data_IF_042025704801
#
_entry.id   IF_042025704801
#
_cell.length_a   1.000
_cell.length_b   1.000
_cell.length_c   1.000
_cell.angle_alpha   90.00
_cell.angle_beta   90.00
_cell.angle_gamma   90.00
#
_symmetry.space_group_name_H-M   'P 1'
#
loop_
_entity.id
_entity.type
_entity.pdbx_description
1 polymer ?
#
# COMPACT_ATOMS: atom_id res chain seq x y z
N UNK A 1 -17.73 24.06 -11.09
CA UNK A 1 -16.58 24.55 -10.24
C UNK A 1 -15.53 23.85 -11.56
N UNK A 2 -14.97 24.67 -11.83
CA UNK A 2 -13.68 24.20 -12.76
C UNK A 2 -12.29 23.56 -12.27
N UNK A 3 -12.21 22.07 -13.62
CA UNK A 3 -11.42 21.21 -13.43
C UNK A 3 -10.20 21.88 -14.35
N UNK A 4 -9.61 22.37 -13.23
CA UNK A 4 -7.99 22.88 -14.10
C UNK A 4 -7.28 21.07 -14.44
N UNK A 5 -7.52 21.28 -15.57
CA UNK A 5 -6.32 20.20 -16.07
C UNK A 5 -5.04 20.57 -15.55
N UNK A 6 -4.04 19.71 -14.99
CA UNK A 6 -2.58 19.95 -14.82
C UNK A 6 -2.15 20.61 -16.44
N UNK A 7 -1.21 21.59 -15.69
CA UNK A 7 -0.44 21.97 -17.32
C UNK A 7 1.15 20.45 -17.15
N UNK A 8 1.54 20.42 -18.38
CA UNK A 8 2.51 19.37 -18.46
C UNK A 8 3.60 19.41 -17.35
N UNK A 9 3.74 18.14 -16.72
CA UNK A 9 4.82 18.31 -15.70
C UNK A 9 4.21 18.09 -14.03
N UNK A 10 2.74 18.61 -13.90
CA UNK A 10 2.40 17.88 -12.44
C UNK A 10 1.66 16.46 -12.81
N UNK A 11 1.86 15.92 -11.39
CA UNK A 11 1.57 14.61 -10.92
C UNK A 11 0.54 14.84 -9.55
N UNK A 12 -0.13 13.59 -10.02
CA UNK A 12 -1.26 13.97 -8.59
C UNK A 12 -0.58 13.13 -7.64
N UNK A 13 -0.76 13.88 -6.09
CA UNK A 13 0.09 13.94 -4.79
C UNK A 13 -0.92 12.73 -4.21
N UNK A 14 -2.53 13.19 -4.25
CA UNK A 14 -3.50 13.14 -3.32
C UNK A 14 -4.58 13.18 -4.21
N UNK A 15 -5.72 12.31 -3.91
CA UNK A 15 -6.78 12.46 -4.44
C UNK A 15 -8.06 11.76 -3.22
N UNK A 16 -8.15 12.67 -3.13
CA UNK A 16 -9.99 12.12 -1.74
C UNK A 16 -10.70 11.41 -2.21
N UNK A 17 -11.40 11.02 -1.21
CA UNK A 17 -12.07 9.64 -1.86
C UNK A 17 -13.25 9.12 -0.48
N UNK A 18 -14.35 8.71 -0.60
CA UNK A 18 -15.22 8.36 0.38
C UNK A 18 -15.20 8.32 1.76
N UNK A 19 -14.14 7.25 1.55
CA UNK A 19 -13.63 6.66 2.69
C UNK A 19 -11.78 6.83 3.23
N UNK A 20 -11.24 6.78 2.15
CA UNK A 20 -10.17 7.06 2.32
C UNK A 20 -8.93 8.29 1.32
N UNK A 21 -8.27 8.24 1.52
CA UNK A 21 -7.63 8.96 0.19
C UNK A 21 -6.23 8.52 -0.39
N UNK A 22 -6.59 8.48 -1.69
CA UNK A 22 -5.62 7.64 -2.69
C UNK A 22 -4.16 8.63 -2.41
N UNK A 23 -2.63 8.35 -1.94
CA UNK A 23 -1.96 8.69 -1.71
C UNK A 23 -0.73 8.19 -2.55
N UNK A 24 -0.47 9.38 -3.04
CA UNK A 24 0.76 8.99 -4.62
C UNK A 24 1.97 9.40 -4.06
N UNK A 25 3.14 8.36 -4.42
CA UNK A 25 4.88 8.80 -3.89
C UNK A 25 5.83 8.71 -5.68
N UNK A 26 6.82 9.27 -5.66
CA UNK A 26 7.30 9.28 -6.83
C UNK A 26 9.05 9.01 -6.18
N UNK A 27 9.31 7.68 -6.25
CA UNK A 27 10.84 7.52 -5.76
C UNK A 27 11.87 7.90 -6.79
N UNK A 28 13.30 8.38 -6.19
CA UNK A 28 14.07 8.68 -7.37
C UNK A 28 14.80 7.15 -8.15
N UNK A 29 14.45 5.71 -7.94
CA UNK A 29 14.39 4.96 -8.25
C UNK A 29 13.36 4.84 -9.44
N UNK A 30 12.38 5.17 -9.78
CA UNK A 30 11.63 5.43 -10.44
C UNK A 30 10.51 4.84 -10.29
N UNK A 31 9.46 4.83 -11.02
CA UNK A 31 8.15 4.30 -10.35
C UNK A 31 6.96 4.98 -9.97
N UNK A 32 6.31 4.38 -9.18
CA UNK A 32 5.19 4.82 -8.23
C UNK A 32 4.77 4.13 -6.88
N UNK A 33 4.53 4.65 -6.02
CA UNK A 33 4.43 3.72 -4.85
C UNK A 33 2.50 4.63 -4.41
N UNK A 34 2.08 3.72 -4.55
CA UNK A 34 0.37 4.32 -4.78
C UNK A 34 -0.24 3.42 -3.39
N UNK A 35 -0.83 4.20 -2.59
CA UNK A 35 -1.63 3.99 -1.36
C UNK A 35 -2.94 4.42 -1.25
N UNK A 36 -3.97 3.61 -0.57
CA UNK A 36 -5.28 4.31 0.07
C UNK A 36 -5.00 4.20 1.84
N UNK A 37 -5.45 5.49 2.31
CA UNK A 37 -5.07 5.86 3.50
C UNK A 37 -6.46 6.35 4.19
N UNK A 38 -6.82 6.06 5.25
CA UNK A 38 -7.43 6.44 6.09
C UNK A 38 -7.17 7.87 6.63
N UNK A 39 -8.04 8.61 8.00
CA UNK A 39 -7.50 9.83 8.51
C UNK A 39 -6.18 9.15 9.46
N UNK A 40 -6.30 8.08 9.68
CA UNK A 40 -5.45 8.04 11.06
C UNK A 40 -3.65 8.02 10.07
N UNK A 41 -4.12 6.89 9.20
CA UNK A 41 -2.33 6.99 8.41
C UNK A 41 -2.31 8.19 7.67
N UNK A 42 -3.16 8.92 7.19
CA UNK A 42 -2.90 10.18 6.76
C UNK A 42 -2.09 11.13 7.86
N UNK A 43 -2.55 10.72 9.17
CA UNK A 43 -1.92 11.64 10.35
C UNK A 43 -0.51 11.36 9.97
N UNK A 44 -0.15 9.95 10.67
CA UNK A 44 0.90 9.24 10.55
C UNK A 44 2.00 9.74 9.01
N UNK A 45 1.76 9.70 7.85
CA UNK A 45 2.24 10.21 7.28
C UNK A 45 2.18 11.69 7.40
N UNK A 46 2.20 12.67 7.97
CA UNK A 46 2.20 13.92 8.13
C UNK A 46 1.48 14.86 7.34
N UNK A 47 -0.03 14.16 6.49
CA UNK A 47 -0.53 14.56 5.55
C UNK A 47 -1.48 15.13 6.32
N UNK A 48 -2.05 16.61 5.77
CA UNK A 48 -3.72 17.35 6.46
C UNK A 48 -4.72 16.61 5.86
N UNK A 49 -5.50 15.86 6.67
CA UNK A 49 -6.96 15.29 6.12
C UNK A 49 -7.25 16.66 5.37
N UNK A 50 -7.44 17.61 5.42
CA UNK A 50 -8.43 18.66 4.77
C UNK A 50 -7.49 18.49 3.07
N UNK A 51 -6.55 18.02 3.15
CA UNK A 51 -5.80 18.50 1.83
C UNK A 51 -6.79 18.09 0.24
N UNK A 52 -6.88 19.33 0.08
CA UNK A 52 -7.68 19.17 -1.55
C UNK A 52 -6.93 17.96 -2.29
N UNK A 53 -7.10 17.33 -3.34
CA UNK A 53 -6.70 17.59 -4.45
C UNK A 53 -5.48 17.88 -4.76
N UNK A 54 -4.29 17.26 -4.47
CA UNK A 54 -3.15 18.07 -4.36
C UNK A 54 -2.38 17.36 -5.39
N UNK A 55 -1.61 18.29 -6.06
CA UNK A 55 -1.11 18.60 -7.50
C UNK A 55 0.63 18.43 -6.93
N UNK A 56 1.45 17.19 -7.13
CA UNK A 56 3.31 17.69 -6.80
C UNK A 56 3.69 17.67 -8.21
N UNK A 57 4.82 18.45 -8.22
CA UNK A 57 6.20 18.28 -9.21
C UNK A 57 7.06 17.10 -8.79
N UNK A 58 7.46 16.43 -9.69
CA UNK A 58 8.41 15.59 -9.42
C UNK A 58 9.64 16.20 -8.80
N UNK A 59 10.50 15.96 -7.98
CA UNK A 59 11.74 16.86 -7.36
C UNK A 59 12.54 16.89 -8.27
N UNK A 60 13.32 17.19 -8.97
CA UNK A 60 14.69 17.41 -10.02
C UNK A 60 16.58 17.43 -8.84
N UNK A 61 16.38 17.92 -8.30
CA UNK A 61 17.11 17.99 -7.19
C UNK A 61 16.99 17.01 -6.19
N UNK A 62 18.70 17.31 -5.86
CA UNK A 62 19.19 16.04 -4.56
C UNK A 62 18.42 15.86 -3.60
N UNK A 63 17.99 16.44 -2.82
CA UNK A 63 17.49 17.09 -2.24
C UNK A 63 15.74 16.45 -1.45
N UNK A 64 14.93 17.33 -2.67
CA UNK A 64 14.03 17.41 -2.57
C UNK A 64 13.56 15.83 -3.34
N UNK A 65 14.46 14.97 -4.00
CA UNK A 65 14.33 13.55 -4.42
C UNK A 65 14.67 12.65 -3.24
N UNK A 66 15.62 13.34 -2.25
CA UNK A 66 15.77 12.62 -0.77
C UNK A 66 14.23 12.61 -0.14
N UNK A 67 14.09 13.53 -0.13
CA UNK A 67 12.87 13.91 0.71
C UNK A 67 11.30 13.01 0.47
N UNK A 68 11.14 13.13 -1.12
CA UNK A 68 10.68 12.33 -2.12
C UNK A 68 10.98 10.49 -1.43
N UNK A 69 11.87 10.38 -1.71
CA UNK A 69 12.48 9.17 -1.35
C UNK A 69 11.75 8.39 0.33
N UNK A 70 12.35 9.70 1.49
CA UNK A 70 11.64 9.05 2.57
C UNK A 70 10.47 8.92 2.57
N UNK A 71 9.78 9.92 1.94
CA UNK A 71 7.86 9.82 1.99
C UNK A 71 7.19 8.31 1.17
N UNK A 72 8.21 8.33 0.04
CA UNK A 72 7.64 6.77 -0.41
C UNK A 72 8.21 5.85 0.34
N UNK A 73 9.09 5.93 0.96
CA UNK A 73 9.51 4.48 1.89
C UNK A 73 8.07 4.48 3.05
N UNK A 74 7.58 5.84 3.90
CA UNK A 74 6.79 5.76 4.26
C UNK A 74 5.55 5.14 3.50
N UNK A 75 5.19 5.39 2.84
CA UNK A 75 4.54 4.66 1.94
C UNK A 75 3.76 3.24 2.36
N UNK A 76 5.19 2.91 1.88
CA UNK A 76 5.87 1.40 1.71
C UNK A 76 6.05 0.67 3.14
N UNK A 77 6.36 1.77 4.42
CA UNK A 77 6.02 1.08 5.40
C UNK A 77 4.50 0.95 5.73
N UNK A 78 3.55 1.72 5.45
CA UNK A 78 2.04 1.72 5.86
C UNK A 78 1.82 0.69 4.74
N UNK A 79 2.65 -0.47 4.22
CA UNK A 79 2.19 -2.02 3.72
C UNK A 79 1.84 -1.54 2.26
N UNK A 80 2.16 -0.17 1.53
CA UNK A 80 1.40 0.17 -0.26
C UNK A 80 2.70 -0.55 -0.99
N UNK A 81 2.34 -0.40 -2.12
CA UNK A 81 3.17 -1.02 -3.20
C UNK A 81 3.66 -0.25 -4.12
N UNK A 82 4.87 -0.11 -4.74
CA UNK A 82 5.80 0.19 -6.29
C UNK A 82 5.24 -0.76 -7.01
N UNK A 83 4.72 0.22 -8.13
CA UNK A 83 4.25 0.00 -9.24
C UNK A 83 5.10 0.53 -10.64
N UNK A 84 5.65 -0.28 -11.62
CA UNK A 84 6.75 0.37 -12.58
C UNK A 84 6.09 1.73 -13.08
N UNK A 85 4.46 1.77 -13.31
CA UNK A 85 3.62 3.10 -13.56
C UNK A 85 2.27 3.07 -13.03
N UNK A 86 1.68 4.17 -13.00
CA UNK A 86 -0.32 4.29 -12.49
C UNK A 86 -0.67 3.37 -13.67
N UNK A 87 -0.31 3.51 -14.62
CA UNK A 87 -1.55 2.76 -15.68
C UNK A 87 -0.93 0.96 -16.12
N UNK A 88 0.01 0.95 -15.22
CA UNK A 88 0.13 -0.13 -15.11
C UNK A 88 -1.03 -1.00 -13.98
N UNK A 89 -0.79 -0.48 -12.91
CA UNK A 89 -1.67 -0.75 -11.81
C UNK A 89 -2.90 -0.40 -12.42
N UNK A 90 -3.67 0.73 -13.31
CA UNK A 90 -5.27 0.83 -13.50
C UNK A 90 -5.63 -0.62 -14.42
N UNK A 91 -4.56 -1.03 -15.17
CA UNK A 91 -4.95 -2.40 -16.41
C UNK A 91 -5.19 -3.46 -15.29
N UNK A 92 -4.55 -3.59 -14.32
CA UNK A 92 -4.41 -4.42 -13.45
C UNK A 92 -5.06 -4.48 -12.47
N UNK A 93 -6.47 -4.37 -12.15
CA UNK A 93 -7.55 -4.16 -10.83
C UNK A 93 -7.18 -5.91 -10.15
N UNK A 94 -6.92 -5.09 -8.47
CA UNK A 94 -6.65 -6.27 -7.38
C UNK A 94 -7.99 -7.10 -7.24
N UNK A 95 -9.13 -7.10 -7.34
CA UNK A 95 -10.26 -7.62 -7.70
C UNK A 95 -10.62 -8.23 -8.86
N UNK A 96 -10.16 -7.45 -9.91
CA UNK A 96 -10.61 -8.38 -10.78
C UNK A 96 -10.43 -10.11 -11.60
N UNK A 97 -10.79 -10.56 -11.96
CA UNK A 97 -10.74 -11.90 -12.59
C UNK A 97 -9.84 -11.66 -14.07
N UNK A 98 -8.81 -12.21 -14.75
CA UNK A 98 -8.38 -13.04 -13.67
C UNK A 98 -6.81 -12.33 -12.83
N UNK A 99 -6.69 -11.24 -12.52
CA UNK A 99 -5.43 -10.48 -12.10
C UNK A 99 -5.39 -11.04 -10.63
N UNK A 100 -6.35 -11.10 -9.88
CA UNK A 100 -6.66 -11.39 -8.29
C UNK A 100 -5.78 -11.97 -7.70
N UNK A 101 -5.37 -13.45 -8.82
CA UNK A 101 -4.95 -14.45 -7.86
C UNK A 101 -2.81 -14.10 -8.49
N UNK A 102 -2.42 -13.17 -9.16
CA UNK A 102 -1.11 -12.99 -9.16
C UNK A 102 -0.96 -11.51 -8.45
N UNK A 103 -1.81 -10.70 -7.78
CA UNK A 103 -2.22 -9.43 -7.12
C UNK A 103 -1.15 -9.82 -5.46
N UNK A 104 -0.79 -8.87 -4.73
CA UNK A 104 -0.09 -8.81 -3.66
C UNK A 104 -1.13 -9.05 -2.07
N UNK A 105 -1.21 -9.92 -1.46
CA UNK A 105 -2.42 -9.82 -0.73
C UNK A 105 -2.21 -8.23 -0.03
N UNK A 106 -3.67 -7.76 0.55
CA UNK A 106 -3.89 -6.32 1.37
C UNK A 106 -3.30 -6.74 2.53
N UNK A 107 -2.25 -5.84 3.01
CA UNK A 107 -1.98 -5.31 4.60
C UNK A 107 -1.66 -4.27 4.87
N UNK A 108 -2.37 -4.67 6.38
CA UNK A 108 -3.27 -3.28 7.08
C UNK A 108 -2.24 -3.37 8.13
N UNK A 109 -1.82 -2.32 8.37
CA UNK A 109 -0.49 -1.99 9.65
C UNK A 109 -0.87 -0.83 10.58
N UNK A 110 -0.37 -1.33 11.67
CA UNK A 110 -0.50 -0.05 12.91
C UNK A 110 0.81 0.05 13.59
N UNK A 111 0.70 0.89 14.17
CA UNK A 111 2.41 1.44 14.78
C UNK A 111 1.83 2.10 16.23
N UNK A 112 2.08 0.76 17.21
CA UNK A 112 1.56 1.34 18.85
C UNK A 112 2.25 2.56 18.97
N UNK A 113 2.09 3.67 19.71
CA UNK A 113 2.44 5.14 20.23
C UNK A 113 4.01 3.88 21.52
N UNK A 114 3.14 2.93 22.33
CA UNK A 114 3.75 2.47 23.26
C UNK A 114 5.45 1.82 22.63
N UNK A 115 6.48 2.44 22.73
CA UNK A 115 8.14 2.23 23.02
C UNK A 115 7.79 1.18 24.08
N UNK A 116 8.24 0.56 24.15
CA UNK A 116 8.67 -0.32 25.08
C UNK A 116 9.94 -0.11 25.73
N UNK A 117 9.86 0.08 26.66
CA UNK A 117 10.33 1.09 27.57
C UNK A 117 11.94 0.37 27.77
N UNK A 118 11.98 -0.52 26.74
CA UNK A 118 13.73 -1.41 26.64
C UNK A 118 14.15 -1.28 24.90
N UNK A 119 14.61 -0.27 24.98
CA UNK A 119 15.66 0.39 23.72
C UNK A 119 14.59 0.73 22.54
N UNK A 120 15.43 1.29 21.60
CA UNK A 120 15.03 1.56 20.20
C UNK A 120 14.10 0.86 19.39
N UNK A 121 13.09 0.03 19.77
CA UNK A 121 12.37 -0.93 19.29
C UNK A 121 11.46 -0.20 19.17
N UNK A 122 10.71 -0.39 17.45
CA UNK A 122 9.83 0.20 16.69
C UNK A 122 8.72 -0.74 16.50
N UNK A 123 7.71 -1.12 17.35
CA UNK A 123 6.55 -2.25 16.87
C UNK A 123 5.69 -2.19 16.40
N UNK A 124 4.91 -2.83 15.71
CA UNK A 124 4.10 -3.12 14.31
C UNK A 124 3.37 -3.79 14.53
N UNK A 125 1.96 -3.96 14.06
CA UNK A 125 0.90 -4.71 14.18
C UNK A 125 0.96 -4.74 12.72
N UNK A 126 0.98 -5.83 11.87
CA UNK A 126 0.89 -6.61 10.86
C UNK A 126 -0.20 -7.61 10.43
N UNK A 127 -2.05 -7.34 10.14
CA UNK A 127 -2.51 -7.97 9.23
C UNK A 127 -2.52 -8.11 7.59
N UNK A 128 -2.90 -9.55 7.26
CA UNK A 128 -2.83 -9.81 5.87
C UNK A 128 -4.17 -10.63 5.57
N UNK A 129 -4.82 -9.89 4.26
CA UNK A 129 -6.50 -10.21 4.10
C UNK A 129 -6.10 -10.01 2.48
N UNK A 130 -7.70 -10.81 2.38
CA UNK A 130 -7.70 -10.73 1.32
C UNK A 130 -9.63 -9.63 1.11
N UNK A 131 -9.83 -10.10 -0.42
CA UNK A 131 -11.57 -9.50 -0.68
C UNK A 131 -12.55 -10.53 0.01
N UNK A 132 -11.93 -11.59 -0.08
CA UNK A 132 -12.86 -12.35 0.31
C UNK A 132 -13.79 -12.82 -1.21
N UNK A 133 -13.86 -12.19 -2.32
CA UNK A 133 -14.61 -12.62 -3.66
C UNK A 133 -13.58 -12.79 -4.63
N UNK A 134 -12.43 -13.26 -4.48
CA UNK A 134 -11.60 -13.70 -5.13
C UNK A 134 -10.59 -15.16 -4.84
N UNK A 135 -10.32 -16.19 -5.43
CA UNK A 135 -9.08 -17.13 -4.74
C UNK A 135 -8.41 -16.65 -5.21
N UNK A 136 -7.19 -16.84 -4.34
CA UNK A 136 -5.71 -16.59 -3.85
C UNK A 136 -4.82 -18.05 -4.26
N UNK A 137 -4.17 -17.83 -4.70
CA UNK A 137 -2.55 -19.29 -5.03
C UNK A 137 -2.87 -19.85 -3.10
N UNK A 138 -2.79 -20.78 -3.25
CA UNK A 138 -2.60 -21.43 -1.74
C UNK A 138 -1.47 -21.15 -0.86
N UNK A 139 -0.31 -20.89 -1.30
CA UNK A 139 0.75 -20.48 -0.89
C UNK A 139 1.00 -18.83 -0.49
N UNK A 140 -0.37 -18.43 -0.89
CA UNK A 140 -0.30 -17.02 -0.37
C UNK A 140 -2.04 -16.92 0.46
N UNK A 141 -2.49 -17.61 1.30
CA UNK A 141 -3.62 -17.95 1.87
C UNK A 141 -4.02 -16.81 2.54
N UNK A 142 -4.35 -15.29 2.47
CA UNK A 142 -4.27 -14.24 4.10
C UNK A 142 -5.55 -14.86 4.47
N UNK A 143 -5.77 -14.16 5.14
CA UNK A 143 -7.27 -14.36 6.16
C UNK A 143 -8.33 -13.59 5.14
N UNK A 144 -9.42 -14.33 5.30
CA UNK A 144 -10.88 -13.30 4.74
C UNK A 144 -11.32 -12.27 5.51
N UNK A 145 -11.36 -10.67 5.09
CA UNK A 145 -11.60 -9.42 5.37
C UNK A 145 -12.76 -10.12 6.76
N UNK A 146 -12.20 -9.29 7.98
CA UNK A 146 -13.72 -9.65 8.52
C UNK A 146 -14.64 -8.75 8.37
N UNK A 147 -16.16 -9.67 8.72
CA UNK A 147 -17.77 -8.42 8.25
C UNK A 147 -17.85 -7.26 8.76
N UNK A 148 -16.59 -6.62 10.13
CA UNK A 148 -17.12 -5.59 10.37
C UNK A 148 -15.77 -4.35 10.14
N UNK A 149 -15.09 -4.87 8.66
CA UNK A 149 -14.32 -4.23 8.72
C UNK A 149 -14.20 -2.53 8.45
N UNK A 150 -15.51 -2.09 7.92
CA UNK A 150 -15.54 -0.97 8.42
C UNK A 150 -14.96 0.10 9.70
N UNK A 151 -14.79 -1.08 11.06
CA UNK A 151 -13.78 -0.06 12.25
C UNK A 151 -13.02 0.30 11.94
N UNK A 152 -11.87 -0.11 10.81
CA UNK A 152 -10.57 0.43 10.50
C UNK A 152 -10.87 1.88 9.84
N UNK A 153 -11.67 1.94 9.27
CA UNK A 153 -11.99 2.87 8.66
C UNK A 153 -12.35 4.11 9.44
N UNK A 154 -13.71 4.14 10.92
CA UNK A 154 -14.04 5.03 11.68
C UNK A 154 -12.73 4.65 12.90
N UNK A 155 -11.42 5.22 12.94
CA UNK A 155 -10.65 4.69 14.24
C UNK A 155 -10.32 6.42 13.65
N UNK A 156 -9.89 6.94 14.93
CA UNK A 156 -9.53 7.94 14.99
C UNK A 156 -8.29 8.54 15.07
N UNK A 157 -8.06 7.49 15.92
CA UNK A 157 -5.86 7.48 16.48
C UNK A 157 -5.33 6.07 16.06
N UNK A 158 -3.96 6.11 15.95
CA UNK A 158 -3.08 5.48 15.80
C UNK A 158 -3.48 3.74 16.87
N UNK A 159 -3.53 4.52 18.29
CA UNK A 159 -3.94 3.19 18.96
C UNK A 159 -5.15 2.67 19.03
N UNK A 160 -6.31 3.27 18.58
CA UNK A 160 -7.06 2.54 18.21
C UNK A 160 -7.60 1.48 16.93
N UNK A 161 -6.57 2.07 15.99
CA UNK A 161 -6.11 1.44 14.53
C UNK A 161 -5.30 -0.35 15.61
N UNK A 162 -4.78 0.06 16.29
CA UNK A 162 -3.66 -0.83 16.69
C UNK A 162 -4.70 -1.43 17.15
N UNK A 163 -5.32 -1.39 18.34
CA UNK A 163 -6.67 -2.79 18.84
C UNK A 163 -7.54 -3.04 17.80
N UNK A 164 -8.14 -2.39 17.23
CA UNK A 164 -8.73 -3.24 15.93
C UNK A 164 -8.15 -4.11 15.17
N UNK A 165 -7.14 -3.86 14.71
CA UNK A 165 -6.03 -4.95 14.40
C UNK A 165 -5.65 -5.94 15.11
N UNK A 166 -5.85 -5.90 16.43
CA UNK A 166 -5.28 -7.06 17.48
C UNK A 166 -6.31 -8.03 17.62
N UNK A 167 -7.85 -7.06 17.47
CA UNK A 167 -9.06 -8.04 17.35
C UNK A 167 -9.27 -8.35 15.96
N UNK A 168 -8.66 -8.65 14.88
CA UNK A 168 -8.76 -8.63 13.96
C UNK A 168 -7.50 -9.90 13.58
N UNK A 169 -7.09 -10.64 14.57
CA UNK A 169 -5.75 -11.54 14.95
C UNK A 169 -4.56 -10.66 13.96
N UNK A 170 -4.44 -9.72 13.59
CA UNK A 170 -2.81 -8.89 13.11
C UNK A 170 -1.65 -9.63 14.25
N UNK A 171 -0.68 -9.76 13.46
CA UNK A 171 0.86 -10.19 13.76
C UNK A 171 1.41 -9.35 14.38
N UNK A 172 1.88 -9.64 16.04
CA UNK A 172 2.73 -8.41 16.52
C UNK A 172 4.00 -8.87 16.12
N UNK A 173 5.11 -7.82 15.96
CA UNK A 173 6.16 -7.69 15.89
C UNK A 173 6.48 -6.48 16.69
N UNK A 174 7.96 -7.10 17.65
CA UNK A 174 8.54 -6.36 18.91
C UNK A 174 9.42 -5.19 17.65
N UNK A 175 9.61 -5.15 16.71
CA UNK A 175 10.49 -4.50 15.87
C UNK A 175 10.17 -4.34 14.27
N UNK A 176 9.92 -3.35 13.73
CA UNK A 176 9.47 -3.26 11.97
C UNK A 176 10.62 -4.11 11.51
N UNK A 177 11.83 -3.88 11.53
CA UNK A 177 13.24 -4.19 11.17
C UNK A 177 13.35 -5.85 11.27
N UNK A 178 12.15 -6.58 11.84
CA UNK A 178 11.96 -8.26 11.65
C UNK A 178 10.80 -8.48 11.08
N UNK A 179 9.97 -7.42 10.65
CA UNK A 179 8.56 -8.13 9.72
C UNK A 179 9.24 -8.24 8.55
N UNK A 180 8.38 -9.43 8.01
CA UNK A 180 9.25 -9.63 6.45
C UNK A 180 8.45 -9.31 5.39
N UNK A 181 7.17 -8.55 5.93
CA UNK A 181 5.99 -7.85 5.02
C UNK A 181 6.48 -6.49 4.50
N UNK A 182 6.96 -5.87 5.40
CA UNK A 182 7.37 -4.37 5.23
C UNK A 182 8.88 -3.85 5.05
N UNK A 183 9.09 -3.69 4.22
CA UNK A 183 10.46 -3.31 3.31
C UNK A 183 11.07 -2.06 4.15
N UNK A 184 12.40 -2.25 4.46
CA UNK A 184 13.33 -1.38 5.25
C UNK A 184 14.09 -0.07 4.42
N UNK A 185 13.71 -0.53 2.92
CA UNK A 185 14.44 0.55 2.04
C UNK A 185 13.41 0.59 0.87
N UNK A 186 13.75 1.24 -0.04
CA UNK A 186 12.82 1.94 -1.62
C UNK A 186 13.43 0.27 -2.10
N UNK A 187 14.75 -0.06 -2.23
CA UNK A 187 15.00 -1.16 -3.06
C UNK A 187 14.41 -2.61 -3.30
N UNK A 188 13.92 -2.62 -1.85
CA UNK A 188 13.04 -3.86 -0.92
C UNK A 188 11.55 -3.83 -1.61
N UNK A 189 11.21 -2.64 -0.98
CA UNK A 189 9.66 -2.12 -1.66
C UNK A 189 9.64 -2.34 -3.32
N UNK A 190 10.58 -2.40 -4.11
CA UNK A 190 10.42 -2.14 -5.33
C UNK A 190 10.88 -3.15 -5.94
N UNK A 191 12.02 -3.97 -5.62
CA UNK A 191 11.98 -5.95 -5.73
C UNK A 191 10.75 -7.01 -5.59
N UNK A 192 9.99 -6.15 -4.22
CA UNK A 192 9.32 -7.09 -3.91
C UNK A 192 7.62 -6.41 -5.16
N UNK A 193 8.06 -5.21 -5.52
CA UNK A 193 7.04 -4.64 -6.18
C UNK A 193 7.12 -4.90 -7.89
N UNK A 194 8.20 -5.33 -7.77
CA UNK A 194 8.57 -6.07 -9.70
C UNK A 194 8.59 -7.49 -9.51
N UNK A 195 8.06 -7.85 -8.33
CA UNK A 195 7.76 -10.12 -8.51
C UNK A 195 6.29 -9.95 -8.95
N UNK A 196 5.15 -9.17 -8.30
CA UNK A 196 4.07 -8.69 -8.78
C UNK A 196 3.73 -8.23 -9.94
N UNK A 197 4.72 -7.56 -10.68
CA UNK A 197 4.67 -6.80 -11.90
C UNK A 197 4.94 -8.03 -12.65
N UNK A 198 6.25 -9.00 -12.63
CA UNK A 198 6.37 -9.94 -13.41
C UNK A 198 5.15 -11.20 -13.76
N UNK A 199 4.46 -11.32 -12.28
CA UNK A 199 3.59 -12.39 -12.16
C UNK A 199 1.64 -11.70 -13.21
N UNK A 200 1.67 -10.37 -12.86
CA UNK A 200 0.83 -9.63 -13.57
C UNK A 200 1.10 -9.47 -15.31
N UNK A 201 2.38 -9.39 -15.36
CA UNK A 201 2.58 -9.80 -17.04
C UNK A 201 2.16 -10.99 -17.96
N UNK A 202 2.61 -11.83 -16.82
CA UNK A 202 1.84 -13.57 -17.17
C UNK A 202 0.49 -13.10 -17.96
N UNK A 203 -0.37 -12.57 -17.41
CA UNK A 203 -1.63 -13.10 -17.48
C UNK A 203 -2.06 -12.18 -18.32
N UNK A 204 -0.99 -11.57 -19.27
CA UNK A 204 -1.39 -10.90 -19.99
C UNK A 204 -0.78 -11.61 -21.48
N UNK A 205 -0.17 -13.06 -21.12
CA UNK A 205 -0.26 -14.17 -21.81
C UNK A 205 -1.17 -15.34 -21.97
N UNK A 206 -1.69 -15.07 -23.21
CA UNK A 206 -2.78 -16.35 -23.55
C UNK A 206 -2.55 -17.77 -22.99
N UNK A 207 -1.14 -17.95 -23.47
CA UNK A 207 -1.01 -19.08 -23.28
C UNK A 207 -0.92 -19.86 -21.77
N UNK A 208 -0.14 -18.60 -21.05
CA UNK A 208 0.10 -19.12 -19.41
C UNK A 208 -1.64 -18.70 -18.98
N UNK A 209 -2.22 -17.90 -19.31
CA UNK A 209 -3.73 -17.95 -19.06
C UNK A 209 -4.48 -19.56 -18.74
N UNK A 210 -4.07 -19.78 -19.97
CA UNK A 210 -5.30 -20.99 -20.90
C UNK A 210 -4.40 -22.22 -19.66
N UNK A 211 -3.06 -22.38 -19.50
CA UNK A 211 -3.03 -23.77 -18.77
C UNK A 211 -3.27 -22.84 -17.69
N UNK A 212 -2.90 -22.18 -17.18
CA UNK A 212 -3.30 -21.83 -15.68
C UNK A 212 -4.66 -22.18 -15.05
N UNK A 213 -5.85 -21.88 -15.99
CA UNK A 213 -7.57 -21.83 -16.21
C UNK A 213 -7.75 -23.42 -15.92
N UNK A 214 -6.71 -24.30 -17.04
CA UNK A 214 -7.05 -25.60 -16.61
C UNK A 214 -6.76 -26.50 -15.94
N UNK A 215 -5.73 -25.55 -14.55
CA UNK A 215 -5.36 -26.32 -13.39
C UNK A 215 -6.20 -25.89 -11.80
N UNK A 216 -6.88 -25.21 -11.98
CA UNK A 216 -7.87 -24.44 -11.23
C UNK A 216 -9.10 -25.98 -11.14
#
# INVERSE_FOLDING_TARGET
>A
MSSTKPSDGHHHRAIPGLYTCTIMAYPSVGGIVVGQFTGVELEWLRIPRSSPESYCRIPTDEESLKEEDAFALRLLQLADRWWPRLEFKGKHPDGSYPYGYHYPPDLHVGYPSASSSRGNKHPILVLKTFDGECIRLPEHNPLEKPNDWSRLAACGTMEERCAVLRDFGATEWDDMKKCPDIPQSLGEGMAEGKKYEELLRKMEDVEYLDKWMMSL
#
